data_IF_849701274063
#
_entry.id   IF_849701274063
#
_cell.length_a   1.000
_cell.length_b   1.000
_cell.length_c   1.000
_cell.angle_alpha   90.00
_cell.angle_beta   90.00
_cell.angle_gamma   90.00
#
_symmetry.space_group_name_H-M   'P 1'
#
loop_
_entity.id
_entity.type
_entity.pdbx_description
1 polymer ?
#
# COMPACT_ATOMS: atom_id res chain seq x y z
N UNK A 1 11.09 13.22 -11.36
CA UNK A 1 11.26 11.77 -12.27
C UNK A 1 10.69 11.61 -13.22
N UNK A 2 9.61 12.16 -13.44
CA UNK A 2 9.26 11.34 -14.94
C UNK A 2 10.54 12.05 -16.40
N UNK A 3 11.35 12.88 -16.20
CA UNK A 3 11.96 13.70 -17.39
C UNK A 3 12.99 12.75 -17.73
N UNK A 4 13.26 11.30 -17.09
CA UNK A 4 14.35 10.41 -17.23
C UNK A 4 13.90 9.09 -18.36
N UNK A 5 12.88 8.95 -17.81
CA UNK A 5 11.91 8.17 -18.63
C UNK A 5 11.55 8.18 -19.90
N UNK A 6 11.42 9.55 -20.11
CA UNK A 6 11.56 9.50 -21.82
C UNK A 6 12.40 9.50 -22.71
N UNK A 7 13.33 9.22 -22.22
CA UNK A 7 14.48 9.46 -23.26
C UNK A 7 15.23 7.43 -23.46
N UNK A 8 14.06 6.49 -22.50
CA UNK A 8 14.40 5.29 -22.41
C UNK A 8 13.90 4.88 -24.15
N UNK A 9 14.43 4.09 -25.17
CA UNK A 9 14.14 4.04 -26.12
C UNK A 9 12.98 2.18 -25.94
N UNK A 10 12.37 1.95 -27.04
CA UNK A 10 11.23 0.88 -26.77
C UNK A 10 12.42 -1.01 -26.62
N UNK A 11 13.50 -0.12 -26.99
CA UNK A 11 14.39 -1.67 -27.26
C UNK A 11 14.96 -1.66 -26.12
N UNK A 12 15.77 -0.38 -24.88
CA UNK A 12 15.53 -1.22 -23.87
C UNK A 12 14.90 -0.83 -22.70
N UNK A 13 13.42 -0.94 -22.84
CA UNK A 13 12.96 -1.12 -22.29
C UNK A 13 11.96 -2.62 -22.45
N UNK A 14 12.07 -2.91 -23.32
CA UNK A 14 12.01 -4.07 -24.19
C UNK A 14 13.16 -5.35 -23.17
N UNK A 15 14.80 -4.70 -23.68
CA UNK A 15 15.17 -5.11 -22.62
C UNK A 15 15.67 -5.28 -21.05
N UNK A 16 14.73 -4.62 -20.71
CA UNK A 16 14.50 -4.25 -19.03
C UNK A 16 13.46 -4.88 -18.66
N UNK A 17 12.36 -5.51 -19.69
CA UNK A 17 11.26 -6.27 -19.06
C UNK A 17 12.02 -7.62 -19.74
N UNK A 18 12.87 -7.92 -20.03
CA UNK A 18 13.88 -9.18 -20.12
C UNK A 18 14.86 -9.03 -19.09
N UNK A 19 15.42 -8.31 -18.56
CA UNK A 19 16.14 -8.73 -17.55
C UNK A 19 15.36 -8.41 -16.32
N UNK A 20 14.11 -8.08 -15.77
CA UNK A 20 12.96 -8.99 -14.97
C UNK A 20 12.69 -10.34 -15.22
N UNK A 21 12.77 -10.33 -16.32
CA UNK A 21 11.94 -12.25 -16.29
C UNK A 21 13.71 -13.12 -16.64
N UNK A 22 14.87 -12.43 -16.20
CA UNK A 22 15.96 -13.20 -16.18
C UNK A 22 15.81 -14.30 -14.81
N UNK A 23 15.12 -15.06 -15.02
CA UNK A 23 15.64 -16.29 -13.90
C UNK A 23 14.60 -17.53 -13.81
N UNK A 24 13.29 -17.07 -14.83
CA UNK A 24 12.50 -17.85 -14.80
C UNK A 24 12.20 -19.37 -15.27
N UNK A 25 12.29 -20.58 -15.58
CA UNK A 25 11.88 -22.01 -16.35
C UNK A 25 10.91 -20.77 -17.42
N UNK A 26 11.59 -21.33 -18.79
CA UNK A 26 10.47 -20.27 -20.27
C UNK A 26 9.12 -21.29 -20.23
N UNK A 27 8.94 -22.39 -19.19
CA UNK A 27 8.15 -23.11 -19.36
C UNK A 27 6.78 -22.32 -18.27
N UNK A 28 6.93 -21.81 -17.87
CA UNK A 28 6.26 -21.38 -16.69
C UNK A 28 4.75 -20.41 -17.21
N UNK A 29 3.66 -21.03 -17.47
CA UNK A 29 2.21 -20.61 -18.00
C UNK A 29 2.06 -19.54 -17.45
N UNK A 30 1.70 -18.94 -15.83
CA UNK A 30 1.52 -17.95 -15.73
C UNK A 30 2.62 -16.44 -16.22
N UNK A 31 3.94 -16.72 -17.05
CA UNK A 31 4.23 -15.49 -17.60
C UNK A 31 4.14 -14.88 -18.50
N UNK A 32 3.16 -15.76 -19.17
CA UNK A 32 2.28 -15.14 -20.27
C UNK A 32 1.72 -13.59 -19.48
N UNK A 33 0.92 -14.01 -18.58
CA UNK A 33 0.28 -13.28 -17.42
C UNK A 33 0.87 -12.04 -16.62
N UNK A 34 2.16 -12.34 -16.28
CA UNK A 34 2.95 -11.40 -16.19
C UNK A 34 3.07 -10.71 -17.11
N UNK A 35 3.54 -10.90 -18.09
CA UNK A 35 4.02 -9.95 -19.31
C UNK A 35 2.88 -9.21 -20.11
N UNK A 36 1.87 -9.79 -19.99
CA UNK A 36 0.13 -8.43 -20.30
C UNK A 36 0.44 -7.55 -19.24
N UNK A 37 0.45 -7.76 -17.75
CA UNK A 37 0.77 -6.30 -16.97
C UNK A 37 2.06 -5.35 -17.48
N UNK A 38 3.17 -6.49 -17.82
CA UNK A 38 4.58 -5.27 -17.92
C UNK A 38 3.67 -4.63 -18.93
N UNK A 39 3.52 -4.67 -19.96
CA UNK A 39 3.39 -4.12 -21.26
C UNK A 39 2.22 -3.40 -20.79
N UNK A 40 1.37 -3.72 -20.40
CA UNK A 40 0.28 -2.56 -19.97
C UNK A 40 1.02 -1.44 -18.93
N UNK A 41 1.88 -1.94 -17.76
CA UNK A 41 2.47 -0.77 -16.93
C UNK A 41 3.28 -0.05 -17.57
N UNK A 42 4.09 -0.71 -18.49
CA UNK A 42 4.90 0.36 -19.88
C UNK A 42 4.12 1.64 -20.49
N UNK A 43 2.99 0.90 -21.23
CA UNK A 43 1.66 1.95 -21.93
C UNK A 43 1.43 2.29 -21.06
N UNK A 44 0.87 2.74 -19.99
CA UNK A 44 0.15 3.78 -19.08
C UNK A 44 1.54 4.34 -18.42
N UNK A 45 2.74 4.36 -18.17
CA UNK A 45 3.68 4.83 -17.85
C UNK A 45 4.29 5.86 -19.17
N UNK A 46 4.40 5.57 -19.94
CA UNK A 46 4.75 6.53 -21.32
C UNK A 46 3.15 7.29 -22.12
N UNK A 47 2.48 6.95 -21.85
CA UNK A 47 0.71 7.36 -21.59
C UNK A 47 0.76 7.45 -23.32
N UNK A 48 0.94 5.74 -23.51
CA UNK A 48 0.71 5.71 -24.93
C UNK A 48 -0.71 5.82 -25.43
N UNK A 49 -1.62 5.60 -24.53
CA UNK A 49 -3.06 5.60 -24.76
C UNK A 49 -3.34 6.25 -23.65
N UNK A 50 -4.76 6.50 -23.13
CA UNK A 50 -6.01 6.93 -22.55
C UNK A 50 -5.56 5.36 -21.36
N UNK A 51 -5.79 5.70 -20.19
CA UNK A 51 -5.87 4.55 -19.14
C UNK A 51 -7.13 3.52 -18.84
N UNK A 52 -8.24 4.30 -19.28
CA UNK A 52 -9.10 3.03 -19.22
C UNK A 52 -9.16 1.99 -20.52
N UNK A 53 -8.76 2.72 -21.74
CA UNK A 53 -8.19 2.03 -22.68
C UNK A 53 -7.75 0.87 -22.66
N UNK A 54 -5.85 1.32 -22.04
CA UNK A 54 -4.95 0.38 -22.04
C UNK A 54 -5.67 -0.20 -21.18
N UNK A 55 -6.53 -0.62 -19.85
CA UNK A 55 -7.05 -0.93 -18.91
C UNK A 55 -8.04 -2.36 -19.61
N UNK A 56 -8.99 -1.88 -19.95
CA UNK A 56 -9.88 -2.75 -21.17
C UNK A 56 -9.06 -3.98 -22.24
N UNK A 57 -7.84 -3.19 -22.64
CA UNK A 57 -6.81 -4.06 -23.55
C UNK A 57 -6.50 -4.95 -22.60
N UNK A 58 -6.04 -4.79 -21.37
CA UNK A 58 -5.08 -5.57 -20.18
C UNK A 58 -7.01 -6.86 -20.27
N UNK A 59 -7.52 -6.56 -19.73
CA UNK A 59 -8.70 -6.96 -19.23
C UNK A 59 -9.07 -7.85 -20.26
N UNK A 60 -9.59 -7.52 -21.10
CA UNK A 60 -9.62 -8.56 -22.83
C UNK A 60 -8.88 -9.86 -22.84
N UNK A 61 -7.38 -8.85 -22.70
CA UNK A 61 -6.26 -10.23 -22.90
C UNK A 61 -6.14 -11.33 -21.99
N UNK A 62 -6.54 -10.95 -20.82
CA UNK A 62 -6.15 -11.97 -19.15
C UNK A 62 -7.57 -12.53 -19.73
N UNK A 63 -8.70 -12.14 -20.21
CA UNK A 63 -9.68 -12.99 -20.36
C UNK A 63 -9.40 -14.25 -21.47
N UNK A 64 -9.03 -13.68 -22.41
CA UNK A 64 -8.83 -14.48 -23.50
C UNK A 64 -7.81 -15.69 -23.50
N UNK A 65 -6.67 -15.24 -22.38
CA UNK A 65 -6.15 -15.72 -22.42
C UNK A 65 -6.21 -17.51 -21.15
N UNK A 66 -7.54 -17.32 -20.03
CA UNK A 66 -7.86 -17.44 -19.15
C UNK A 66 -8.93 -18.16 -20.06
N UNK A 67 -9.63 -17.97 -20.74
CA UNK A 67 -10.42 -18.97 -21.79
C UNK A 67 -9.75 -19.97 -21.95
N UNK A 68 -8.68 -19.66 -22.90
CA UNK A 68 -7.69 -20.89 -23.42
C UNK A 68 -7.11 -21.21 -22.23
N UNK A 69 -7.19 -21.53 -20.83
CA UNK A 69 -7.07 -22.72 -19.61
C UNK A 69 -8.32 -23.09 -19.52
N UNK A 70 -9.13 -22.97 -19.77
CA UNK A 70 -10.35 -23.37 -19.34
C UNK A 70 -11.34 -22.79 -18.60
N UNK A 71 -10.78 -21.81 -18.12
CA UNK A 71 -11.53 -20.91 -17.20
C UNK A 71 -13.36 -19.65 -18.23
N UNK A 72 -14.60 -19.75 -17.50
CA UNK A 72 -15.27 -19.61 -18.12
C UNK A 72 -15.11 -17.84 -18.16
N UNK A 73 -15.71 -17.14 -19.34
CA UNK A 73 -15.45 -15.52 -19.56
C UNK A 73 -15.77 -14.85 -18.02
N UNK A 74 -14.99 -13.62 -18.11
CA UNK A 74 -15.44 -12.74 -17.06
C UNK A 74 -15.46 -11.34 -17.71
N UNK A 75 -15.52 -11.20 -19.25
CA UNK A 75 -15.92 -10.17 -19.59
C UNK A 75 -17.01 -9.46 -19.30
N UNK A 76 -16.53 -8.30 -18.81
CA UNK A 76 -17.52 -7.09 -17.49
C UNK A 76 -17.91 -7.14 -16.02
N UNK A 77 -16.88 -8.09 -15.30
CA UNK A 77 -17.08 -8.93 -14.32
C UNK A 77 -15.21 -8.34 -13.55
N UNK A 78 -15.00 -7.57 -12.78
CA UNK A 78 -12.91 -7.01 -13.00
C UNK A 78 -12.36 -8.09 -11.59
N UNK A 79 -13.68 -7.91 -10.96
CA UNK A 79 -13.35 -8.64 -9.74
C UNK A 79 -12.97 -10.35 -9.88
N UNK A 80 -13.95 -11.22 -10.14
CA UNK A 80 -13.77 -12.38 -11.19
C UNK A 80 -12.67 -12.58 -11.84
N UNK A 81 -12.52 -11.64 -12.44
CA UNK A 81 -11.33 -11.67 -13.58
C UNK A 81 -10.30 -11.74 -12.83
N UNK A 82 -10.02 -11.07 -11.77
CA UNK A 82 -8.77 -11.09 -11.07
C UNK A 82 -8.75 -12.53 -9.85
N UNK A 83 -9.65 -12.64 -9.40
CA UNK A 83 -9.59 -13.86 -8.65
C UNK A 83 -9.08 -15.18 -9.84
N UNK A 84 -9.73 -15.27 -10.73
CA UNK A 84 -9.50 -16.22 -11.85
C UNK A 84 -7.88 -16.10 -12.33
N UNK A 85 -7.54 -15.17 -12.27
CA UNK A 85 -5.84 -14.91 -12.28
C UNK A 85 -5.49 -14.99 -11.40
N UNK A 86 -5.58 -14.77 -10.00
CA UNK A 86 -4.37 -15.47 -8.86
C UNK A 86 -4.84 -17.37 -8.65
N UNK A 87 -6.19 -17.43 -9.11
CA UNK A 87 -6.20 -19.14 -8.76
C UNK A 87 -5.61 -19.74 -9.99
N UNK A 88 -5.71 -19.05 -11.61
CA UNK A 88 -4.36 -19.70 -12.21
C UNK A 88 -3.15 -19.97 -11.94
N UNK A 89 -2.53 -18.10 -11.15
CA UNK A 89 -1.35 -18.79 -10.52
C UNK A 89 -0.73 -19.52 -9.57
N UNK A 90 -1.77 -19.61 -9.02
CA UNK A 90 -1.83 -20.88 -7.67
C UNK A 90 -1.41 -22.16 -7.78
N UNK A 91 -2.45 -22.17 -8.88
CA UNK A 91 -2.51 -23.55 -9.86
C UNK A 91 -0.84 -24.19 -10.42
N UNK A 92 -0.40 -22.81 -10.82
CA UNK A 92 1.17 -23.10 -11.28
C UNK A 92 2.24 -23.39 -10.11
N UNK A 93 1.02 -23.25 -8.46
CA UNK A 93 2.79 -23.36 -7.04
C UNK A 93 2.95 -22.06 -6.82
N UNK A 94 2.34 -20.78 -7.54
CA UNK A 94 2.72 -19.42 -6.71
C UNK A 94 1.54 -18.76 -5.89
N UNK A 95 1.86 -17.57 -5.37
CA UNK A 95 0.65 -17.44 -4.75
C UNK A 95 0.98 -15.56 -5.53
N UNK A 96 -0.27 -15.01 -5.24
CA UNK A 96 -0.60 -13.89 -6.16
C UNK A 96 -1.27 -13.02 -5.17
N UNK A 97 -1.67 -11.83 -5.85
CA UNK A 97 -2.67 -10.82 -5.47
C UNK A 97 -2.61 -9.49 -6.67
N UNK A 98 -3.89 -9.50 -7.56
CA UNK A 98 -3.93 -9.05 -8.59
C UNK A 98 -5.14 -7.74 -7.87
N UNK A 99 -5.13 -7.05 -8.90
CA UNK A 99 -6.30 -5.60 -8.56
C UNK A 99 -5.90 -4.37 -8.89
N UNK A 100 -6.03 -3.56 -7.99
CA UNK A 100 -5.96 -2.07 -8.70
C UNK A 100 -5.21 -1.86 -7.23
N UNK A 101 -4.04 -1.02 -7.65
CA UNK A 101 -3.24 -0.42 -6.76
C UNK A 101 -3.04 0.93 -7.48
N UNK A 102 -3.63 1.67 -6.92
CA UNK A 102 -3.37 2.96 -7.50
C UNK A 102 -2.46 3.75 -8.17
N UNK A 103 -1.97 4.55 -9.04
CA UNK A 103 -3.21 4.17 -10.23
C UNK A 103 -3.21 3.22 -10.82
N UNK A 104 -2.69 2.44 -10.94
CA UNK A 104 -2.53 1.20 -11.93
C UNK A 104 -3.39 -0.16 -11.27
N UNK A 105 -3.77 -1.09 -12.73
CA UNK A 105 -4.00 -2.35 -11.99
C UNK A 105 -2.85 -3.32 -12.37
N UNK A 106 -2.61 -3.65 -11.13
CA UNK A 106 -1.36 -4.31 -10.61
C UNK A 106 -1.43 -6.36 -10.34
N UNK A 107 -0.29 -6.98 -10.06
CA UNK A 107 0.19 -8.01 -10.42
C UNK A 107 1.18 -8.29 -9.29
N UNK A 108 0.88 -8.82 -8.39
CA UNK A 108 2.25 -9.24 -7.22
C UNK A 108 2.20 -10.89 -7.41
N UNK A 109 3.70 -11.10 -7.52
CA UNK A 109 3.73 -12.64 -7.36
C UNK A 109 4.69 -13.27 -6.68
N UNK A 110 4.68 -14.63 -5.90
CA UNK A 110 5.41 -15.28 -4.86
C UNK A 110 5.60 -16.04 -4.54
N UNK A 111 6.87 -17.02 -4.19
CA UNK A 111 6.70 -18.33 -3.79
C UNK A 111 6.61 -18.66 -2.47
N UNK A 112 6.85 -17.95 -1.53
CA UNK A 112 6.85 -18.55 0.21
C UNK A 112 5.58 -17.44 0.58
N UNK A 113 5.03 -18.01 1.86
CA UNK A 113 4.18 -17.57 2.39
C UNK A 113 4.01 -18.45 3.87
N UNK A 114 4.58 -17.37 4.81
CA UNK A 114 4.88 -18.44 6.44
C UNK A 114 3.38 -17.52 6.94
N UNK A 115 2.54 -18.31 7.68
CA UNK A 115 1.36 -17.28 8.71
C UNK A 115 1.70 -17.49 9.96
N UNK A 116 2.01 -16.52 10.81
CA UNK A 116 2.07 -16.69 12.38
C UNK A 116 1.12 -15.31 12.93
N UNK A 117 0.35 -15.63 14.06
CA UNK A 117 -0.81 -14.87 14.84
C UNK A 117 0.07 -13.92 15.65
N UNK A 118 -0.29 -12.95 15.68
CA UNK A 118 0.48 -11.61 16.37
C UNK A 118 -0.71 -10.49 17.40
N UNK A 119 -0.44 -10.89 18.70
CA UNK A 119 -1.16 -10.15 19.29
C UNK A 119 -0.71 -8.54 19.24
N UNK A 120 -1.09 -7.55 18.85
CA UNK A 120 -0.70 -6.42 18.45
C UNK A 120 -1.93 -5.56 19.12
N UNK A 121 -1.12 -4.85 20.28
CA UNK A 121 -2.03 -3.91 21.47
C UNK A 121 -2.36 -2.31 20.48
N UNK A 122 -3.22 -1.73 20.53
CA UNK A 122 -3.41 -0.49 19.80
C UNK A 122 -4.38 0.25 21.11
N UNK A 123 -4.20 1.56 20.98
CA UNK A 123 -4.90 2.50 21.87
C UNK A 123 -6.33 2.18 22.25
N UNK A 124 -7.19 1.36 21.80
CA UNK A 124 -8.74 1.31 21.68
C UNK A 124 -8.78 -0.60 22.39
N UNK A 125 -7.91 -1.29 22.35
CA UNK A 125 -7.51 -3.00 22.35
C UNK A 125 -6.67 -3.61 21.65
N UNK A 126 -6.31 -5.17 22.45
CA UNK A 126 -5.40 -5.66 21.50
C UNK A 126 -6.15 -6.47 20.48
N UNK A 127 -5.82 -6.52 19.60
CA UNK A 127 -6.56 -7.49 18.47
C UNK A 127 -5.25 -8.56 17.73
N UNK A 128 -5.43 -10.32 17.27
CA UNK A 128 -5.04 -10.60 16.88
C UNK A 128 -5.25 -11.06 16.12
N UNK A 129 -3.99 -10.59 14.73
CA UNK A 129 -3.78 -10.52 13.55
C UNK A 129 -3.04 -11.63 13.30
N UNK A 130 -3.66 -11.98 11.90
CA UNK A 130 -2.73 -13.33 10.90
C UNK A 130 -2.04 -12.07 10.22
N UNK A 131 -0.37 -12.68 10.42
CA UNK A 131 0.61 -12.18 9.95
C UNK A 131 1.25 -13.00 8.77
N UNK A 132 1.60 -12.54 7.65
CA UNK A 132 1.44 -13.25 6.05
C UNK A 132 2.74 -12.92 6.03
N UNK A 133 3.80 -13.49 6.21
CA UNK A 133 4.93 -13.25 6.14
C UNK A 133 5.62 -13.87 4.40
N UNK A 134 5.66 -12.81 3.57
CA UNK A 134 6.05 -13.12 1.95
C UNK A 134 7.37 -13.08 1.71
N UNK A 135 7.64 -13.95 1.00
CA UNK A 135 9.07 -13.80 -0.02
C UNK A 135 9.18 -14.76 -1.57
N UNK A 136 10.17 -14.86 -1.86
CA UNK A 136 10.49 -15.17 -2.90
C UNK A 136 9.42 -14.51 -4.09
N UNK A 137 9.36 -13.30 -4.21
CA UNK A 137 8.78 -12.45 -4.94
C UNK A 137 9.47 -12.66 -6.79
N UNK A 138 8.88 -12.80 -7.42
CA UNK A 138 8.60 -12.96 -8.95
C UNK A 138 8.59 -11.41 -9.39
N UNK A 139 7.17 -10.60 -8.56
CA UNK A 139 6.52 -9.60 -9.27
C UNK A 139 6.47 -8.99 -7.71
N UNK A 140 6.77 -7.95 -7.68
CA UNK A 140 6.29 -6.34 -6.55
C UNK A 140 5.73 -5.49 -7.28
N UNK A 141 5.26 -5.88 -8.31
CA UNK A 141 4.00 -5.26 -9.09
C UNK A 141 4.85 -3.83 -9.83
N UNK A 142 3.49 -2.98 -9.80
CA UNK A 142 3.81 -1.65 -10.82
C UNK A 142 4.33 -0.92 -10.20
N UNK A 143 4.87 -0.54 -9.23
CA UNK A 143 5.62 0.34 -8.55
C UNK A 143 7.12 -0.06 -8.13
N UNK A 144 7.12 -0.85 -8.51
CA UNK A 144 9.19 -1.59 -8.71
C UNK A 144 9.04 -1.59 -9.87
N UNK A 145 8.08 -1.86 -10.48
CA UNK A 145 8.80 -1.76 -12.32
C UNK A 145 9.51 -0.36 -12.74
N UNK A 146 8.00 0.51 -12.09
CA UNK A 146 8.28 1.83 -12.86
C UNK A 146 9.63 2.32 -12.19
N UNK A 147 9.77 2.17 -10.54
CA UNK A 147 10.83 2.05 -9.91
C UNK A 147 12.15 1.96 -10.11
N UNK A 148 12.39 0.98 -11.27
CA UNK A 148 13.34 -0.43 -12.33
C UNK A 148 13.76 -0.95 -10.49
N UNK A 149 12.86 -1.41 -9.66
CA UNK A 149 13.35 -2.24 -8.39
C UNK A 149 13.92 -1.93 -7.28
N UNK A 150 13.66 -0.25 -7.38
CA UNK A 150 14.78 0.50 -6.54
C UNK A 150 13.68 0.95 -5.10
N UNK A 151 11.83 1.08 -5.66
CA UNK A 151 11.45 0.79 -4.24
C UNK A 151 10.32 0.04 -4.71
N UNK A 152 9.76 -0.52 -3.41
CA UNK A 152 8.49 -1.37 -3.46
C UNK A 152 7.73 -1.02 -1.98
N UNK A 153 6.44 -1.51 -2.12
CA UNK A 153 5.98 -1.62 -1.15
C UNK A 153 6.69 -2.74 0.23
N UNK A 154 6.00 -2.11 1.28
CA UNK A 154 6.72 -3.07 2.52
C UNK A 154 6.06 -3.88 3.02
N UNK A 155 4.55 -3.80 2.61
CA UNK A 155 3.57 -4.55 2.49
C UNK A 155 2.04 -4.04 2.89
N UNK A 156 0.73 -4.78 2.98
CA UNK A 156 -0.01 -4.11 3.30
C UNK A 156 -1.13 -4.92 4.24
N UNK A 157 -2.40 -4.44 4.90
CA UNK A 157 -3.68 -5.08 5.29
C UNK A 157 -4.92 -5.06 4.95
N UNK A 158 -5.27 -6.42 4.86
CA UNK A 158 -6.75 -6.89 4.19
C UNK A 158 -7.70 -7.31 5.57
N UNK A 159 -9.07 -7.61 5.22
CA UNK A 159 -9.95 -8.06 5.91
C UNK A 159 -9.43 -9.28 7.19
N UNK A 160 -8.85 -10.51 6.46
CA UNK A 160 -8.52 -11.62 6.28
C UNK A 160 -7.13 -11.21 7.01
N UNK A 161 -5.97 -10.65 7.03
CA UNK A 161 -4.79 -10.26 8.03
C UNK A 161 -3.72 -9.45 7.23
N UNK A 162 -2.41 -9.64 7.97
CA UNK A 162 -1.41 -8.39 7.13
C UNK A 162 -0.40 -9.42 6.40
N UNK A 163 -0.44 -8.55 5.03
CA UNK A 163 0.72 -9.18 4.36
C UNK A 163 1.64 -7.95 4.39
N UNK A 164 3.27 -8.87 4.71
CA UNK A 164 4.33 -8.19 5.04
C UNK A 164 5.42 -8.83 3.85
N UNK A 165 6.14 -7.64 3.67
CA UNK A 165 6.93 -8.26 1.92
C UNK A 165 8.61 -8.31 3.05
N UNK A 166 8.79 -9.37 3.94
CA UNK A 166 9.86 -9.11 5.28
C UNK A 166 11.34 -8.75 4.66
N UNK A 167 11.69 -9.08 3.66
CA UNK A 167 13.44 -8.16 2.85
C UNK A 167 13.21 -7.51 3.56
N UNK A 168 12.12 -6.40 3.02
CA UNK A 168 12.25 -4.83 3.82
C UNK A 168 12.30 -4.66 5.16
N UNK A 169 12.50 -5.38 5.87
CA UNK A 169 12.34 -5.20 7.52
C UNK A 169 13.42 -5.81 8.24
N UNK A 170 14.26 -5.42 9.60
CA UNK A 170 14.53 -6.42 10.59
C UNK A 170 12.90 -6.35 11.12
N UNK A 171 12.76 -7.67 11.61
CA UNK A 171 11.65 -8.19 12.18
C UNK A 171 12.00 -7.49 13.84
N UNK A 172 13.04 -7.17 14.20
CA UNK A 172 13.09 -6.96 15.61
C UNK A 172 13.24 -5.28 15.60
N UNK A 173 13.11 -4.77 14.62
CA UNK A 173 13.25 -3.03 14.72
C UNK A 173 11.58 -2.43 15.34
N UNK A 174 12.06 -1.55 16.11
CA UNK A 174 10.76 -0.54 16.17
C UNK A 174 10.55 -0.02 15.00
N UNK A 175 10.90 -0.25 13.68
CA UNK A 175 10.96 0.69 12.69
C UNK A 175 9.76 -0.24 11.87
N UNK A 176 9.69 -1.80 12.02
CA UNK A 176 8.88 -2.63 11.80
C UNK A 176 7.76 -3.02 12.90
N UNK A 177 7.86 -3.11 14.22
CA UNK A 177 6.89 -2.51 14.80
C UNK A 177 5.88 -1.46 14.88
N UNK A 178 6.34 -0.55 14.64
CA UNK A 178 5.64 0.46 14.82
C UNK A 178 4.89 1.05 13.40
N UNK A 179 5.70 0.93 11.97
CA UNK A 179 5.32 1.78 11.10
C UNK A 179 5.12 0.48 9.89
N UNK A 180 5.05 -0.84 10.27
CA UNK A 180 4.35 -1.86 9.49
C UNK A 180 3.69 -2.21 10.63
N UNK A 181 3.76 -3.38 11.86
CA UNK A 181 2.71 -4.26 12.27
C UNK A 181 1.70 -3.14 13.24
N UNK A 182 2.23 -2.92 13.99
CA UNK A 182 0.73 -1.40 14.49
C UNK A 182 0.31 0.15 13.36
N UNK A 183 0.82 -0.04 12.96
CA UNK A 183 0.19 0.62 11.68
C UNK A 183 -0.94 -0.39 10.35
N UNK A 184 -0.44 -1.19 10.14
CA UNK A 184 -1.25 -2.30 9.52
C UNK A 184 -2.45 -3.03 10.35
N UNK A 185 -2.12 -3.24 11.30
CA UNK A 185 -3.05 -3.66 12.77
C UNK A 185 -4.07 -3.03 12.81
N UNK A 186 -3.73 -1.12 12.96
CA UNK A 186 -4.59 -0.18 12.89
C UNK A 186 -6.04 -0.51 11.69
N UNK A 187 -5.18 -0.87 10.35
CA UNK A 187 -6.43 -0.71 9.33
C UNK A 187 -7.11 -1.46 9.22
N UNK A 188 -6.37 -2.94 9.65
CA UNK A 188 -7.06 -4.28 9.77
C UNK A 188 -8.42 -3.81 10.86
N UNK A 189 -8.08 -3.40 12.64
CA UNK A 189 -9.59 -2.73 13.29
C UNK A 189 -10.22 -2.13 12.67
N UNK A 190 -9.82 -1.37 11.94
CA UNK A 190 -10.78 -0.35 11.08
C UNK A 190 -11.75 -1.03 9.95
N UNK A 191 -10.78 -1.84 8.95
CA UNK A 191 -12.20 -2.40 8.20
C UNK A 191 -12.64 -3.24 8.90
N UNK A 192 -12.78 -3.78 9.90
CA UNK A 192 -13.63 -4.29 10.49
C UNK A 192 -15.11 -3.72 11.61
N UNK A 193 -14.63 -2.05 11.96
CA UNK A 193 -15.48 -1.23 12.25
C UNK A 193 -16.12 -0.09 11.50
N UNK A 194 -15.36 -0.09 10.75
CA UNK A 194 -15.59 1.08 9.64
C UNK A 194 -15.43 0.89 8.18
N UNK A 195 -15.99 -0.49 7.26
CA UNK A 195 -15.88 -0.70 6.29
C UNK A 195 -15.79 -0.50 4.93
N UNK A 196 -16.66 1.17 5.10
CA UNK A 196 -16.10 2.57 4.14
C UNK A 196 -15.08 3.42 4.30
N UNK A 197 -14.38 3.65 5.27
CA UNK A 197 -13.32 4.14 5.82
C UNK A 197 -12.77 4.46 4.34
N UNK A 198 -12.38 6.26 3.83
CA UNK A 198 -11.69 6.30 3.04
C UNK A 198 -9.97 5.99 3.18
N UNK A 199 -9.59 5.71 2.38
CA UNK A 199 -7.92 5.65 2.66
C UNK A 199 -7.17 6.51 2.99
N UNK A 200 -7.58 7.76 2.94
CA UNK A 200 -7.03 8.49 3.90
C UNK A 200 -6.55 8.90 5.22
N UNK A 201 -8.30 8.47 5.19
CA UNK A 201 -8.61 8.24 7.05
C UNK A 201 -7.66 7.11 7.93
N UNK A 202 -7.61 5.99 7.28
CA UNK A 202 -6.88 4.49 7.31
C UNK A 202 -5.63 5.18 7.31
N UNK A 203 -4.74 5.91 6.57
CA UNK A 203 -3.18 6.29 6.85
C UNK A 203 -3.33 7.57 7.53
N UNK A 204 -4.11 8.23 7.57
CA UNK A 204 -4.37 8.88 9.37
C UNK A 204 -4.49 8.64 10.62
N UNK A 205 -4.98 7.61 10.67
CA UNK A 205 -5.20 7.06 11.45
C UNK A 205 -3.79 5.63 12.25
N UNK A 206 -3.76 4.90 10.86
CA UNK A 206 -2.11 4.11 10.78
C UNK A 206 -0.76 5.13 11.47
N UNK A 207 -0.46 6.11 10.80
CA UNK A 207 0.58 7.16 11.37
C UNK A 207 0.34 7.92 12.83
N UNK A 208 -0.87 7.96 13.25
CA UNK A 208 -0.90 8.11 14.32
C UNK A 208 -1.05 7.68 15.48
N UNK A 209 -1.36 6.28 15.19
CA UNK A 209 -1.02 4.97 15.47
C UNK A 209 0.77 4.82 16.04
N UNK A 210 1.25 4.61 14.85
CA UNK A 210 2.81 4.74 15.10
C UNK A 210 3.73 5.71 15.99
N UNK A 211 2.76 7.27 16.03
CA UNK A 211 3.59 8.74 16.49
C UNK A 211 3.05 7.65 18.48
N UNK A 212 2.13 7.62 18.56
CA UNK A 212 1.26 7.18 19.83
C UNK A 212 2.61 6.01 20.63
N UNK A 213 2.80 5.35 20.04
CA UNK A 213 3.70 4.25 20.37
C UNK A 213 5.18 4.47 20.34
N UNK A 214 5.47 5.19 19.61
CA UNK A 214 7.17 5.53 19.37
C UNK A 214 7.89 6.20 20.64
N UNK A 215 9.01 5.23 20.73
CA UNK A 215 10.00 5.90 21.65
C UNK A 215 11.13 6.52 21.33
N UNK A 216 12.12 5.89 20.28
CA UNK A 216 13.45 6.51 19.95
C UNK A 216 13.22 7.22 18.47
N UNK A 217 11.92 6.10 17.64
CA UNK A 217 12.11 6.71 16.30
C UNK A 217 11.16 8.28 16.24
N UNK A 218 10.49 8.61 16.78
CA UNK A 218 9.39 9.71 17.21
C UNK A 218 9.75 10.95 16.16
N UNK A 219 11.18 11.49 16.34
CA UNK A 219 12.12 12.39 15.38
C UNK A 219 11.72 11.93 14.12
N UNK A 220 12.31 11.16 13.59
CA UNK A 220 12.38 10.54 11.84
C UNK A 220 11.22 10.20 11.53
N UNK A 221 10.06 9.91 12.33
CA UNK A 221 8.83 9.89 11.72
C UNK A 221 8.21 11.14 11.43
N UNK A 222 8.23 12.29 12.42
CA UNK A 222 8.04 13.57 12.22
C UNK A 222 8.28 13.97 11.29
N UNK A 223 9.58 14.17 10.69
CA UNK A 223 10.13 14.30 9.88
C UNK A 223 9.56 14.18 8.77
N UNK A 224 9.55 12.70 8.84
CA UNK A 224 9.23 12.07 7.18
C UNK A 224 7.85 13.03 7.02
N UNK A 225 6.55 12.50 8.10
CA UNK A 225 5.33 13.64 7.50
C UNK A 225 5.71 14.74 7.32
N UNK A 226 6.42 15.63 7.71
CA UNK A 226 6.27 17.13 7.15
C UNK A 226 6.83 16.95 6.03
N UNK A 227 8.23 16.42 5.92
CA UNK A 227 8.39 16.84 4.24
C UNK A 227 7.58 15.97 3.30
N UNK A 228 6.52 15.01 3.56
CA UNK A 228 5.81 14.37 2.86
C UNK A 228 4.60 15.08 2.65
N UNK A 229 4.28 15.83 3.59
CA UNK A 229 2.88 16.47 3.73
C UNK A 229 2.78 17.43 2.54
N UNK A 230 1.25 16.97 1.87
CA UNK A 230 0.72 17.66 1.17
C UNK A 230 -0.65 17.31 0.82
N UNK A 231 -1.35 18.63 0.70
CA UNK A 231 -3.03 18.79 0.98
C UNK A 231 -3.49 18.69 -0.70
N UNK A 232 -2.57 18.91 -1.69
CA UNK A 232 -2.99 19.29 -2.82
C UNK A 232 -3.11 17.93 -3.67
N UNK A 233 -3.85 16.88 -4.17
CA UNK A 233 -4.01 15.59 -4.65
C UNK A 233 -5.11 15.21 -4.32
N UNK A 234 -5.07 13.60 -4.56
CA UNK A 234 -5.82 12.87 -3.61
C UNK A 234 -5.22 11.59 -3.13
N UNK A 235 -3.54 11.77 -3.17
CA UNK A 235 -2.87 10.83 -2.78
C UNK A 235 -3.31 10.65 -1.35
N UNK A 236 -3.56 9.66 -0.61
CA UNK A 236 -3.63 8.98 0.87
C UNK A 236 -2.93 9.29 1.63
N UNK A 237 -1.76 8.91 1.59
CA UNK A 237 -0.59 9.16 2.31
C UNK A 237 -0.08 10.73 2.15
N UNK A 238 -0.18 11.19 0.79
CA UNK A 238 0.45 13.06 1.42
C UNK A 238 -0.35 13.43 2.20
N UNK A 239 -1.70 13.55 1.76
CA UNK A 239 -2.75 13.90 2.64
C UNK A 239 -2.56 13.62 4.04
N UNK A 240 -3.05 12.19 4.33
CA UNK A 240 -2.93 11.91 5.66
C UNK A 240 -1.20 12.43 6.60
N UNK A 241 -0.30 12.27 5.85
CA UNK A 241 0.69 13.31 6.51
C UNK A 241 0.18 14.90 6.73
N UNK A 242 0.10 15.87 6.06
CA UNK A 242 -0.38 16.78 6.10
C UNK A 242 -1.79 16.95 7.89
N UNK A 243 -2.38 16.30 7.49
CA UNK A 243 -3.69 16.29 8.71
C UNK A 243 -2.95 15.96 9.90
N UNK A 244 -1.71 14.97 10.20
CA UNK A 244 -1.00 14.60 11.13
C UNK A 244 -0.22 16.01 11.49
N UNK A 245 0.40 16.20 10.50
CA UNK A 245 1.14 17.51 10.71
C UNK A 245 0.36 18.73 11.42
N UNK A 246 -0.51 19.08 10.61
CA UNK A 246 -1.64 20.31 11.32
C UNK A 246 -2.25 20.10 12.82
N UNK A 247 -2.58 18.53 12.67
CA UNK A 247 -3.07 18.40 14.05
C UNK A 247 -1.86 18.16 15.42
N UNK A 248 -1.20 18.02 15.15
CA UNK A 248 -0.33 18.16 15.91
C UNK A 248 0.49 19.30 16.42
N UNK A 249 0.29 19.85 14.99
CA UNK A 249 1.11 21.63 15.26
C UNK A 249 -0.31 22.71 15.72
N UNK A 250 -1.22 22.24 16.03
CA UNK A 250 -2.67 22.73 16.71
C UNK A 250 -2.64 22.54 18.31
N UNK A 251 -2.17 21.37 18.70
CA UNK A 251 -1.85 21.11 20.28
C UNK A 251 -0.44 21.38 20.60
N UNK A 252 0.99 21.30 19.72
CA UNK A 252 2.41 21.42 20.16
C UNK A 252 2.65 22.61 19.74
N UNK A 253 2.87 22.88 18.70
CA UNK A 253 3.43 24.37 18.11
C UNK A 253 2.20 25.58 18.24
N UNK A 254 1.57 25.82 19.10
CA UNK A 254 0.32 26.59 19.23
C UNK A 254 -0.27 27.32 17.68
N UNK A 255 -0.81 26.56 17.03
CA UNK A 255 -1.06 26.34 15.52
C UNK A 255 -0.17 27.02 14.67
N UNK A 256 0.87 26.87 14.83
CA UNK A 256 1.77 27.62 13.84
C UNK A 256 2.07 26.12 12.85
N UNK A 257 2.22 26.42 11.51
CA UNK A 257 2.52 25.27 10.40
C UNK A 257 4.36 25.12 10.65
N UNK A 258 5.10 23.69 10.81
CA UNK A 258 6.25 24.00 11.02
C UNK A 258 6.44 24.03 9.41
N UNK A 259 8.03 25.02 9.29
CA UNK A 259 8.49 25.46 8.46
C UNK A 259 9.20 24.23 7.54
N UNK A 260 9.72 23.20 8.60
CA UNK A 260 10.50 22.39 8.82
C UNK A 260 10.34 21.56 9.56
N UNK A 261 11.07 20.39 9.40
CA UNK A 261 11.16 19.30 10.72
C UNK A 261 12.15 19.73 11.94
N UNK A 262 12.79 20.60 11.72
CA UNK A 262 13.36 21.50 12.98
C UNK A 262 12.32 22.00 13.97
N UNK A 263 11.43 22.56 13.65
CA UNK A 263 10.62 22.61 14.37
C UNK A 263 10.01 21.33 15.58
N UNK A 264 10.44 20.83 14.91
CA UNK A 264 9.93 19.32 16.19
C UNK A 264 10.85 18.93 17.20
N UNK A 265 12.17 19.66 16.80
CA UNK A 265 13.49 18.97 18.08
C UNK A 265 13.39 19.32 19.40
N UNK A 266 12.64 20.55 19.72
CA UNK A 266 12.23 21.24 21.12
C UNK A 266 10.98 19.97 21.71
N UNK A 267 10.20 19.22 20.96
CA UNK A 267 8.88 18.77 21.57
C UNK A 267 9.64 17.57 21.51
N UNK A 268 9.07 17.30 23.40
CA UNK A 268 9.47 15.90 24.06
C UNK A 268 8.67 14.76 23.85
N UNK A 269 9.36 13.86 23.38
CA UNK A 269 8.85 12.64 22.44
C UNK A 269 7.60 12.24 23.11
N UNK A 270 7.62 12.20 24.17
CA UNK A 270 6.10 12.05 25.25
C UNK A 270 4.79 12.83 25.01
N UNK A 271 5.59 14.01 24.96
CA UNK A 271 4.22 15.03 24.18
C UNK A 271 3.62 14.50 22.77
N UNK A 272 4.35 14.72 22.19
CA UNK A 272 4.05 14.03 21.06
C UNK A 272 3.19 12.44 20.82
N UNK A 273 3.36 11.86 21.64
CA UNK A 273 2.44 10.47 21.95
C UNK A 273 1.35 10.77 22.39
N UNK A 274 1.42 11.72 23.61
CA UNK A 274 -0.08 12.09 23.85
C UNK A 274 -1.08 12.84 23.40
N UNK A 275 -0.36 14.13 22.18
CA UNK A 275 -0.78 14.75 20.84
C UNK A 275 -1.64 13.44 20.08
N UNK A 276 -0.79 12.78 19.95
CA UNK A 276 -0.84 11.48 18.49
C UNK A 276 -2.33 10.65 19.14
N UNK A 277 -2.03 10.34 20.49
CA UNK A 277 -3.61 10.06 21.47
C UNK A 277 -4.98 10.86 21.11
N UNK A 278 -4.53 11.77 21.86
CA UNK A 278 -5.58 12.89 22.03
C UNK A 278 -6.57 12.82 20.49
N UNK A 279 -5.65 12.74 19.08
CA UNK A 279 -5.98 12.90 18.06
C UNK A 279 -7.02 11.65 17.35
N UNK A 280 -6.11 10.52 17.86
CA UNK A 280 -6.94 9.41 17.93
C UNK A 280 -8.36 9.21 18.20
N UNK A 281 -8.57 9.47 19.79
CA UNK A 281 -9.55 9.43 20.57
C UNK A 281 -10.71 10.31 19.68
N UNK A 282 -10.02 12.10 19.43
CA UNK A 282 -11.12 13.11 18.89
C UNK A 282 -11.49 11.96 17.29
N UNK A 283 -10.38 10.74 17.06
CA UNK A 283 -11.21 10.77 15.57
C UNK A 283 -12.05 9.59 15.64
N UNK A 284 -11.85 8.89 16.54
CA UNK A 284 -12.86 7.70 17.07
C UNK A 284 -14.05 8.23 17.48
N UNK A 285 -14.25 9.37 18.06
CA UNK A 285 -15.67 9.96 18.28
C UNK A 285 -15.70 10.48 17.36
N UNK A 286 -15.62 11.04 16.43
CA UNK A 286 -16.19 11.37 15.31
C UNK A 286 -16.61 10.25 14.55
N UNK A 287 -16.34 9.39 14.44
CA UNK A 287 -16.66 8.30 13.59
C UNK A 287 -17.26 7.70 13.90
N UNK A 288 -17.54 7.22 15.44
CA UNK A 288 -18.41 6.67 16.16
C UNK A 288 -19.95 7.58 16.29
N UNK A 289 -19.37 8.84 16.48
CA UNK A 289 -20.86 9.92 15.66
C UNK A 289 -21.50 9.07 14.80
N UNK A 290 -20.78 8.91 13.63
CA UNK A 290 -21.22 8.93 12.09
C UNK A 290 -22.03 7.45 12.25
N UNK A 291 -21.96 6.54 13.28
CA UNK A 291 -21.98 5.04 12.89
C UNK A 291 -21.20 4.51 12.04
N UNK A 292 -20.80 3.23 12.44
CA UNK A 292 -20.15 2.36 11.79
C UNK A 292 -20.26 1.84 10.12
N UNK A 293 -21.61 1.88 9.79
CA UNK A 293 -22.10 1.60 8.12
C UNK A 293 -22.10 2.85 7.24
N UNK A 294 -22.07 3.98 8.07
CA UNK A 294 -22.30 5.37 7.36
C UNK A 294 -20.98 5.99 7.61
N UNK A 295 -20.08 5.74 8.19
CA UNK A 295 -18.61 6.54 8.58
C UNK A 295 -17.74 6.25 7.44
N UNK A 296 -17.62 7.32 6.40
CA UNK A 296 -16.54 7.29 5.18
C UNK A 296 -15.52 8.07 5.26
N UNK A 297 -15.45 8.74 6.04
CA UNK A 297 -14.58 10.03 6.60
C UNK A 297 -14.20 10.90 7.20
N UNK A 298 -13.51 11.46 8.30
CA UNK A 298 -13.88 12.57 8.96
C UNK A 298 -13.14 14.04 7.85
N UNK A 299 -11.17 13.27 7.33
CA UNK A 299 -10.78 13.78 6.64
C UNK A 299 -11.18 14.12 5.29
N UNK A 300 -11.43 15.48 5.27
CA UNK A 300 -12.33 15.51 3.73
C UNK A 300 -11.21 16.26 2.78
N UNK A 301 -11.27 16.05 1.56
CA UNK A 301 -10.37 16.46 0.21
C UNK A 301 -10.98 18.16 -0.41
#
# INVERSE_FOLDING_TARGET
MCSSLVAVDSTTAGQFIDMQGGGFPPDQLFRGTLQLFQAYWLDALMQQAPLDVLEARLKGRLDDLLVERGFPSTLGDEDTLFENVEVFIRGEGYFAQSGRTPPLLDLMIWTDNKTTVESVELTDGTYDVELNHLDGFVSYGWSNFAAFGMASTGGWAKKDGLYCICRHYDLDSERFKLSFLKHEARHYADFALYPELQPADLEYRGKLTELAYSEEGTYQLLEQFTKAANRIGNAPHPLANWYVVDGLSGILLDGKWPADASAWESVPNEQVRQAARQLLEYHDNKLADLGPSTATGIINF
#
